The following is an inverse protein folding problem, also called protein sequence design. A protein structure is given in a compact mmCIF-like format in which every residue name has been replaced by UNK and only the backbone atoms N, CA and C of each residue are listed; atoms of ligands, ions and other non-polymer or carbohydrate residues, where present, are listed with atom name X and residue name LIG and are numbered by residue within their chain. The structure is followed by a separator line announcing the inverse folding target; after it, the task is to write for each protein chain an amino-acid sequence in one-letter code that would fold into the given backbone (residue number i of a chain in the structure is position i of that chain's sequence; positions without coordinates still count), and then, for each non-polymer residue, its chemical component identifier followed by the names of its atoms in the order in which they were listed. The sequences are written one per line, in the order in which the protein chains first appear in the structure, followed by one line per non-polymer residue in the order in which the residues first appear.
data_IF_815238151859
#
_entry.id   IF_815238151859
#
_cell.length_a   1.000
_cell.length_b   1.000
_cell.length_c   1.000
_cell.angle_alpha   90.00
_cell.angle_beta   90.00
_cell.angle_gamma   90.00
#
_symmetry.space_group_name_H-M   'P 1'
#
loop_
_entity.id
_entity.type
_entity.pdbx_description
1 polymer ?
#
# COMPACT_ATOMS: atom_id res chain seq x y z
N UNK A 1 -14.81 23.99 -34.24
CA UNK A 1 -15.33 24.06 -33.17
C UNK A 1 -14.94 24.50 -31.50
N UNK A 2 -15.54 24.97 -30.87
CA UNK A 2 -15.58 24.95 -29.12
C UNK A 2 -15.91 24.03 -28.71
N UNK A 3 -15.45 23.25 -27.80
CA UNK A 3 -15.73 22.03 -26.57
C UNK A 3 -15.80 23.03 -25.12
N UNK A 4 -16.68 22.78 -24.72
CA UNK A 4 -17.10 23.22 -23.62
C UNK A 4 -16.65 22.18 -22.34
N UNK A 5 -16.28 22.93 -21.12
CA UNK A 5 -16.25 21.65 -19.86
C UNK A 5 -16.56 22.18 -18.47
N UNK A 6 -17.38 21.25 -18.17
CA UNK A 6 -18.15 21.91 -16.82
C UNK A 6 -17.71 21.09 -16.41
N UNK A 7 -17.51 21.20 -14.82
CA UNK A 7 -17.01 20.44 -13.79
C UNK A 7 -17.33 20.88 -12.08
N UNK A 8 -17.68 19.73 -11.40
CA UNK A 8 -17.90 20.50 -9.75
C UNK A 8 -16.54 20.31 -9.25
N UNK A 9 -16.18 21.53 -8.34
CA UNK A 9 -15.31 20.96 -7.32
C UNK A 9 -15.99 21.75 -5.97
N UNK A 10 -15.36 21.21 -5.00
CA UNK A 10 -15.79 21.37 -3.64
C UNK A 10 -15.08 23.20 -3.99
N UNK A 11 -16.18 24.19 -2.94
CA UNK A 11 -16.02 25.60 -3.11
C UNK A 11 -14.47 26.05 -2.45
N UNK A 12 -14.11 25.02 -1.32
CA UNK A 12 -12.50 25.58 -0.77
C UNK A 12 -11.71 25.34 -1.50
N UNK A 13 -11.64 24.11 -2.52
CA UNK A 13 -10.60 23.81 -3.21
C UNK A 13 -10.56 24.56 -4.32
N UNK A 14 -11.89 25.03 -4.53
CA UNK A 14 -11.69 26.03 -6.27
C UNK A 14 -10.99 27.52 -5.02
N UNK A 15 -11.64 27.78 -4.11
CA UNK A 15 -10.97 28.88 -3.90
C UNK A 15 -9.33 28.93 -3.92
N UNK A 16 -8.64 27.57 -3.37
CA UNK A 16 -7.09 27.67 -3.08
C UNK A 16 -6.55 27.56 -4.50
N UNK A 17 -7.15 26.76 -5.13
CA UNK A 17 -6.75 26.81 -6.56
C UNK A 17 -6.70 28.42 -7.60
N UNK A 18 -7.35 28.68 -7.44
CA UNK A 18 -8.28 29.94 -8.18
C UNK A 18 -6.39 30.69 -7.53
N UNK A 19 -6.43 31.07 -6.30
CA UNK A 19 -5.12 32.09 -5.27
C UNK A 19 -3.46 31.19 -5.88
N UNK A 20 -3.75 30.13 -5.93
CA UNK A 20 -2.55 29.64 -6.83
C UNK A 20 -2.26 30.16 -8.16
N UNK A 21 -3.39 29.92 -8.86
CA UNK A 21 -3.24 30.02 -10.68
C UNK A 21 -2.93 31.45 -10.82
N UNK A 22 -3.85 32.43 -9.69
CA UNK A 22 -3.19 33.23 -10.09
C UNK A 22 -1.44 34.41 -9.56
N UNK A 23 -0.93 33.33 -8.37
CA UNK A 23 0.55 33.41 -8.12
C UNK A 23 1.27 33.12 -9.23
N UNK A 24 0.42 31.95 -9.50
CA UNK A 24 1.69 31.79 -11.37
C UNK A 24 0.99 32.25 -12.60
N UNK A 25 0.03 33.02 -12.37
CA UNK A 25 -0.19 33.82 -13.51
C UNK A 25 -1.24 33.42 -14.56
N UNK A 26 -1.67 32.03 -14.05
CA UNK A 26 -2.46 30.86 -15.36
C UNK A 26 -3.27 31.28 -14.82
N UNK A 27 -4.58 31.85 -16.15
CA UNK A 27 -5.95 31.04 -15.98
C UNK A 27 -6.90 30.03 -15.81
N UNK A 28 -7.53 29.68 -15.19
CA UNK A 28 -8.03 27.97 -14.66
C UNK A 28 -8.06 27.54 -16.46
N UNK A 29 -8.60 28.65 -17.50
CA UNK A 29 -8.62 27.48 -19.01
C UNK A 29 -7.22 27.39 -19.26
N UNK A 30 -6.37 27.89 -18.89
CA UNK A 30 -4.60 27.60 -19.44
C UNK A 30 -4.72 26.45 -18.86
N UNK A 31 -4.83 26.47 -17.79
CA UNK A 31 -4.04 25.63 -16.31
C UNK A 31 -4.91 24.15 -17.40
N UNK A 32 -6.23 23.75 -17.57
CA UNK A 32 -6.84 23.01 -18.03
C UNK A 32 -6.41 22.38 -19.78
N UNK A 33 -5.90 23.60 -20.10
CA UNK A 33 -5.26 23.46 -21.40
C UNK A 33 -4.20 22.78 -21.50
N UNK A 34 -3.55 23.16 -20.40
CA UNK A 34 -2.40 22.61 -20.29
C UNK A 34 -2.39 21.06 -20.03
N UNK A 35 -3.00 20.69 -18.47
CA UNK A 35 -3.28 19.59 -18.28
C UNK A 35 -3.90 18.42 -19.84
N UNK A 36 -4.82 18.74 -20.38
CA UNK A 36 -5.25 18.31 -21.85
C UNK A 36 -4.30 18.01 -22.21
N UNK A 37 -3.08 19.09 -22.76
CA UNK A 37 -1.73 18.47 -23.87
C UNK A 37 -0.87 17.58 -23.59
N UNK A 38 -0.56 17.93 -21.87
CA UNK A 38 0.11 16.96 -21.51
C UNK A 38 -0.49 15.48 -21.35
N UNK A 39 -1.89 15.19 -21.59
CA UNK A 39 -2.63 14.06 -21.17
C UNK A 39 -2.44 13.34 -23.01
N UNK A 40 -2.65 14.05 -23.49
CA UNK A 40 -2.57 13.65 -25.38
C UNK A 40 -0.83 13.08 -25.50
N UNK A 41 0.38 13.96 -24.73
CA UNK A 41 1.35 14.44 -25.44
C UNK A 41 2.08 13.26 -24.65
N UNK A 42 1.60 12.43 -23.50
CA UNK A 42 2.31 11.73 -22.10
C UNK A 42 2.14 10.50 -22.01
N UNK A 43 0.42 10.63 -22.58
CA UNK A 43 -0.23 9.61 -21.97
C UNK A 43 -0.60 8.85 -20.40
N UNK A 44 -0.37 10.06 -19.15
CA UNK A 44 -0.30 9.85 -18.12
C UNK A 44 -0.56 11.37 -17.85
N UNK A 45 -1.04 11.00 -16.22
CA UNK A 45 -1.31 12.46 -15.65
C UNK A 45 -0.15 13.27 -15.04
N UNK A 46 0.04 14.63 -15.38
CA UNK A 46 1.37 15.12 -14.96
C UNK A 46 1.59 14.94 -13.60
N UNK A 47 0.81 14.60 -12.57
CA UNK A 47 1.23 13.74 -11.17
C UNK A 47 0.47 12.96 -10.86
N UNK A 48 0.56 11.83 -9.99
CA UNK A 48 -0.22 10.42 -10.01
C UNK A 48 -1.40 11.14 -8.96
N UNK A 49 -2.50 11.18 -9.54
CA UNK A 49 -3.87 11.11 -9.22
C UNK A 49 -4.13 10.19 -7.99
N UNK A 50 -3.35 9.93 -6.72
CA UNK A 50 -3.82 9.08 -5.93
C UNK A 50 -5.34 9.45 -5.45
N UNK A 51 -6.02 8.34 -4.71
CA UNK A 51 -7.36 8.75 -4.56
C UNK A 51 -6.84 9.76 -3.75
N UNK A 52 -7.80 10.92 -3.08
CA UNK A 52 -7.48 12.15 -2.39
C UNK A 52 -7.44 11.86 -0.82
N UNK A 53 -7.36 10.81 -0.23
CA UNK A 53 -7.56 10.70 0.92
C UNK A 53 -6.93 9.35 1.87
N UNK A 54 -5.76 8.77 1.44
CA UNK A 54 -4.57 8.30 2.33
C UNK A 54 -3.74 9.04 3.36
N UNK A 55 -3.90 9.47 4.50
CA UNK A 55 -2.67 9.73 4.93
C UNK A 55 -1.39 8.59 4.94
N UNK A 56 -0.02 8.84 5.24
CA UNK A 56 0.89 7.79 5.53
C UNK A 56 0.19 7.16 6.45
N UNK A 57 -0.35 7.21 7.52
CA UNK A 57 -0.43 6.52 8.73
C UNK A 57 -1.72 5.68 7.85
N UNK A 58 -2.64 5.95 7.12
CA UNK A 58 -3.44 5.04 6.33
C UNK A 58 -3.09 4.11 5.59
N UNK A 59 -2.01 4.57 4.62
CA UNK A 59 -1.38 3.63 3.77
C UNK A 59 -0.34 2.63 4.29
N UNK A 60 0.23 3.19 5.91
CA UNK A 60 0.96 1.88 6.11
C UNK A 60 -0.10 1.07 6.96
N UNK A 61 -1.44 2.01 7.80
CA UNK A 61 -2.55 0.71 7.64
C UNK A 61 -2.82 -0.43 7.49
N UNK A 62 -3.26 0.44 6.31
CA UNK A 62 -3.50 -0.81 5.13
C UNK A 62 -2.72 -2.21 4.52
N UNK A 63 -1.36 -1.42 4.64
CA UNK A 63 -0.55 -2.30 4.15
C UNK A 63 -0.23 -3.44 4.98
N UNK A 64 -0.17 -2.92 6.31
CA UNK A 64 -0.22 -3.77 7.60
C UNK A 64 -1.09 -4.91 8.22
N UNK A 65 -2.37 -4.39 7.64
CA UNK A 65 -3.71 -5.10 8.03
C UNK A 65 -3.51 -6.47 6.92
N UNK A 66 -2.70 -5.75 5.23
CA UNK A 66 -3.10 -6.60 4.21
C UNK A 66 -2.28 -8.25 4.15
N UNK A 67 -1.10 -7.47 4.92
CA UNK A 67 0.32 -8.47 5.94
C UNK A 67 0.02 -9.44 6.86
N UNK A 68 -0.97 -9.06 7.66
CA UNK A 68 -1.45 -9.80 8.81
C UNK A 68 -2.13 -11.29 7.91
N UNK A 69 -2.67 -10.69 7.11
CA UNK A 69 -4.00 -11.32 6.56
C UNK A 69 -3.23 -12.65 5.54
N UNK A 70 -2.11 -12.15 4.61
CA UNK A 70 -1.40 -12.98 4.35
C UNK A 70 -0.37 -13.60 4.90
N UNK A 71 0.35 -13.58 6.23
CA UNK A 71 0.70 -14.11 6.56
C UNK A 71 0.12 -15.30 7.81
N UNK A 72 -1.42 -15.11 7.66
CA UNK A 72 -2.20 -16.27 8.35
C UNK A 72 -2.40 -17.09 7.03
N UNK A 73 -2.46 -16.45 5.82
CA UNK A 73 -3.30 -17.76 4.87
C UNK A 73 -1.62 -18.20 4.14
N UNK A 74 -0.51 -18.03 4.73
CA UNK A 74 0.76 -18.60 4.19
C UNK A 74 0.67 -19.95 5.37
N UNK A 75 0.40 -19.59 6.43
CA UNK A 75 0.31 -20.62 7.14
C UNK A 75 -0.38 -21.40 7.46
N UNK A 76 -1.63 -21.06 7.10
CA UNK A 76 -3.02 -22.27 6.70
C UNK A 76 -2.29 -23.20 5.66
N UNK A 77 -1.92 -22.47 4.26
CA UNK A 77 -1.59 -23.37 2.83
C UNK A 77 -0.50 -24.22 3.89
N UNK A 78 0.76 -23.82 4.46
CA UNK A 78 1.98 -24.94 5.10
C UNK A 78 1.64 -25.98 5.76
N UNK A 79 0.51 -25.79 6.59
CA UNK A 79 0.20 -26.40 7.42
C UNK A 79 -0.91 -27.70 6.96
N UNK A 80 -1.62 -27.32 6.03
CA UNK A 80 -2.06 -28.71 4.89
C UNK A 80 -1.50 -29.60 4.69
N UNK A 81 -2.09 -30.84 5.40
CA UNK A 81 -1.86 -32.04 4.17
C UNK A 81 -1.21 -31.92 2.57
N UNK A 82 0.03 -32.62 2.27
CA UNK A 82 0.26 -32.40 0.69
C UNK A 82 -0.83 -33.05 0.02
N UNK A 83 -1.84 -33.64 0.35
CA UNK A 83 -2.63 -34.74 -0.22
C UNK A 83 -4.30 -34.27 0.12
N UNK A 84 -4.45 -32.91 0.70
CA UNK A 84 -5.60 -32.46 0.59
C UNK A 84 -6.40 -31.64 -0.29
N UNK A 85 -7.55 -32.00 -0.29
CA UNK A 85 -8.26 -31.49 -1.56
C UNK A 85 -8.23 -30.34 -1.78
N UNK A 86 -8.42 -29.32 -0.84
CA UNK A 86 -8.58 -27.96 -0.67
C UNK A 86 -7.46 -27.01 -0.98
N UNK A 87 -6.08 -27.90 -1.05
CA UNK A 87 -4.56 -27.30 -1.20
C UNK A 87 -4.24 -26.57 -2.17
N UNK A 88 -4.77 -27.31 -3.58
CA UNK A 88 -4.44 -26.67 -4.18
C UNK A 88 -5.19 -24.87 -4.78
N UNK A 89 -6.65 -24.89 -4.24
CA UNK A 89 -7.12 -24.07 -4.75
C UNK A 89 -7.06 -23.10 -3.17
N UNK A 90 -6.50 -22.98 -2.38
CA UNK A 90 -6.02 -22.38 -1.40
C UNK A 90 -4.96 -21.80 -1.86
N UNK A 91 -3.81 -22.50 -2.19
CA UNK A 91 -2.06 -21.76 -2.83
C UNK A 91 -2.64 -20.60 -4.04
N UNK A 92 -3.32 -21.24 -4.70
CA UNK A 92 -3.64 -20.34 -5.86
C UNK A 92 -4.28 -18.85 -5.11
N UNK A 93 -5.13 -18.82 -3.93
CA UNK A 93 -5.81 -17.64 -3.67
C UNK A 93 -4.43 -17.18 -2.75
N UNK A 94 -4.01 -18.12 -1.85
CA UNK A 94 -2.72 -17.19 -1.25
C UNK A 94 -1.62 -16.36 -2.34
N UNK A 95 -1.22 -17.21 -3.48
CA UNK A 95 -0.34 -16.57 -4.46
C UNK A 95 -1.22 -15.32 -4.92
N UNK A 96 -2.15 -15.26 -5.73
CA UNK A 96 -2.73 -13.88 -5.77
C UNK A 96 -2.88 -12.55 -4.71
N UNK A 97 -3.31 -13.51 -3.47
CA UNK A 97 -3.11 -11.97 -2.44
C UNK A 97 -1.87 -11.66 -2.12
N UNK A 98 -0.80 -12.66 -1.96
CA UNK A 98 0.71 -12.54 -2.57
C UNK A 98 1.50 -11.27 -3.37
N UNK A 99 1.01 -12.05 -4.64
CA UNK A 99 1.21 -10.87 -5.36
C UNK A 99 0.50 -9.23 -5.63
N UNK A 100 -0.37 -9.24 -4.69
CA UNK A 100 -1.09 -7.95 -4.82
C UNK A 100 -0.59 -7.43 -3.61
N UNK A 101 -0.05 -7.85 -2.62
CA UNK A 101 0.13 -7.15 -1.45
C UNK A 101 1.79 -6.64 -1.59
N UNK A 102 2.29 -7.67 -2.72
CA UNK A 102 4.34 -7.37 -2.98
C UNK A 102 3.87 -5.87 -4.05
N UNK A 103 2.85 -5.85 -5.31
CA UNK A 103 2.49 -4.77 -5.76
C UNK A 103 2.28 -3.26 -5.26
N UNK A 104 1.45 -3.60 -4.03
CA UNK A 104 0.88 -2.79 -3.40
C UNK A 104 2.16 -1.68 -2.70
N UNK A 105 3.36 -2.90 -2.13
CA UNK A 105 4.86 -2.54 -0.90
C UNK A 105 5.12 -1.35 -2.18
N UNK A 106 5.81 -2.24 -3.32
CA UNK A 106 6.56 -1.98 -4.06
C UNK A 106 5.88 -0.01 -4.91
N UNK A 107 5.05 0.34 -5.26
CA UNK A 107 4.01 1.27 -5.44
C UNK A 107 4.64 2.34 -4.36
N UNK A 108 4.16 1.96 -2.97
CA UNK A 108 4.44 2.69 -1.95
C UNK A 108 5.69 2.99 -1.07
N UNK A 109 6.96 2.04 -1.44
CA UNK A 109 8.58 1.70 -0.66
C UNK A 109 8.90 3.47 -0.59
N UNK A 110 8.88 4.33 -2.35
CA UNK A 110 9.63 5.25 -1.80
C UNK A 110 8.66 6.36 -1.26
N UNK A 111 7.28 6.19 -1.11
CA UNK A 111 6.70 7.02 -0.20
C UNK A 111 6.52 6.63 1.17
N UNK A 112 6.87 6.07 1.45
CA UNK A 112 6.94 5.36 3.12
C UNK A 112 8.03 5.35 3.77
N UNK A 113 9.31 5.18 2.52
CA UNK A 113 10.86 5.63 3.05
C UNK A 113 11.11 6.84 3.64
N UNK A 114 10.56 8.15 4.20
CA UNK A 114 10.26 9.39 4.39
C UNK A 114 9.18 9.77 5.84
N UNK A 115 8.22 8.75 5.89
CA UNK A 115 7.09 8.90 6.66
C UNK A 115 8.13 8.59 7.89
N UNK A 116 8.27 9.67 9.03
CA UNK A 116 8.12 9.26 10.31
C UNK A 116 6.61 9.21 10.75
N UNK A 117 6.00 8.45 11.20
CA UNK A 117 5.01 8.07 11.82
C UNK A 117 5.03 8.28 13.28
N UNK A 118 4.78 8.62 13.82
CA UNK A 118 4.57 9.57 15.49
C UNK A 118 5.12 8.47 16.19
N UNK A 119 6.35 8.38 16.56
CA UNK A 119 7.10 7.36 17.27
C UNK A 119 7.64 8.25 18.91
N UNK A 120 7.02 8.29 19.81
CA UNK A 120 7.13 8.88 21.20
C UNK A 120 8.72 8.66 21.34
N UNK A 121 9.28 7.88 21.11
CA UNK A 121 10.66 6.84 21.33
C UNK A 121 11.72 7.78 20.33
N UNK A 122 13.05 8.05 20.81
CA UNK A 122 14.23 8.64 20.34
C UNK A 122 14.54 7.33 19.22
N UNK A 123 14.10 7.56 17.85
CA UNK A 123 14.99 6.74 17.07
C UNK A 123 16.45 7.00 17.03
N UNK A 124 17.48 5.92 16.69
CA UNK A 124 18.71 6.24 16.23
C UNK A 124 18.66 6.40 14.68
N UNK A 125 19.36 7.95 14.41
CA UNK A 125 19.71 8.77 12.64
C UNK A 125 19.40 7.54 11.80
N UNK A 126 19.27 6.45 11.93
CA UNK A 126 19.97 5.38 10.79
C UNK A 126 18.82 4.23 10.82
N UNK A 127 17.59 4.39 11.10
CA UNK A 127 15.91 3.19 11.16
C UNK A 127 15.39 4.20 9.95
N UNK A 128 15.52 3.63 8.65
CA UNK A 128 14.00 3.83 7.80
C UNK A 128 13.47 2.56 7.37
N UNK A 129 11.98 2.82 7.79
CA UNK A 129 10.67 2.05 7.46
C UNK A 129 10.68 1.74 6.26
N UNK A 130 11.50 2.09 5.09
CA UNK A 130 11.64 1.62 3.73
C UNK A 130 11.95 0.50 3.76
N UNK A 131 13.21 0.32 4.35
CA UNK A 131 14.05 -0.95 4.29
C UNK A 131 13.14 -1.98 4.72
N UNK A 132 12.38 -2.05 6.02
CA UNK A 132 11.48 -3.17 6.35
C UNK A 132 10.77 -3.27 5.53
N UNK A 133 9.80 -2.56 4.61
CA UNK A 133 8.87 -2.34 3.47
C UNK A 133 9.85 -3.50 2.12
N UNK A 134 10.76 -3.09 2.20
CA UNK A 134 11.90 -3.72 0.85
C UNK A 134 11.95 -5.35 1.35
N UNK A 135 12.29 -5.35 2.55
CA UNK A 135 12.71 -6.47 3.39
C UNK A 135 11.23 -7.44 3.18
N UNK A 136 9.87 -7.12 3.45
CA UNK A 136 8.45 -7.68 3.13
C UNK A 136 8.21 -7.61 1.82
N UNK A 137 8.84 -7.25 1.05
CA UNK A 137 8.71 -7.35 -0.42
C UNK A 137 9.47 -8.74 -1.07
N UNK A 138 10.56 -8.67 -0.60
CA UNK A 138 11.69 -9.88 -1.01
C UNK A 138 11.05 -10.72 -0.31
N UNK A 139 10.48 -11.16 1.20
CA UNK A 139 9.99 -12.23 1.45
C UNK A 139 8.51 -12.44 0.86
N UNK A 140 7.93 -11.52 0.62
CA UNK A 140 6.89 -11.85 -0.77
C UNK A 140 7.09 -12.72 -1.81
N UNK A 141 8.34 -12.05 -2.41
CA UNK A 141 8.58 -12.64 -3.92
C UNK A 141 9.15 -14.46 -3.31
N UNK A 142 9.65 -14.23 -2.56
CA UNK A 142 10.16 -15.92 -2.08
C UNK A 142 8.95 -16.44 -1.52
N UNK A 143 7.94 -16.18 -1.17
CA UNK A 143 6.93 -17.02 -1.06
C UNK A 143 6.07 -17.28 -2.58
N UNK A 144 5.73 -15.96 -3.53
CA UNK A 144 4.99 -15.99 -4.35
C UNK A 144 5.83 -17.48 -5.69
N UNK A 145 7.35 -17.22 -5.46
CA UNK A 145 8.02 -18.55 -6.37
C UNK A 145 8.16 -19.71 -6.03
N UNK A 146 7.82 -19.89 -4.69
CA UNK A 146 7.41 -21.35 -3.84
C UNK A 146 5.87 -21.40 -3.99
N UNK A 147 5.10 -20.69 -4.49
CA UNK A 147 3.56 -21.23 -4.57
C UNK A 147 3.15 -21.49 -6.31
N UNK A 148 4.20 -20.84 -6.87
CA UNK A 148 4.13 -21.10 -8.54
C UNK A 148 5.01 -22.05 -9.14
N UNK A 149 6.04 -22.41 -8.36
CA UNK A 149 6.35 -23.68 -8.35
C UNK A 149 6.69 -24.35 -7.36
N UNK A 150 5.75 -25.28 -7.26
CA UNK A 150 5.52 -26.24 -5.86
C UNK A 150 6.87 -27.18 -5.34
N UNK A 151 8.00 -26.60 -4.69
CA UNK A 151 9.04 -27.93 -4.52
C UNK A 151 8.20 -28.64 -3.14
N UNK A 152 9.46 -29.61 -2.97
CA UNK A 152 9.14 -30.39 -1.75
C UNK A 152 9.08 -30.05 -0.59
N UNK A 153 9.86 -28.83 -0.68
CA UNK A 153 9.79 -27.99 0.82
C UNK A 153 8.48 -26.91 1.02
N UNK A 154 7.90 -26.79 -0.13
CA UNK A 154 6.74 -25.62 0.21
C UNK A 154 6.48 -25.13 1.55
N UNK A 155 6.17 -26.15 2.27
CA UNK A 155 5.61 -26.20 3.61
C UNK A 155 6.66 -25.16 4.44
N UNK A 156 7.92 -26.00 4.05
CA UNK A 156 8.67 -25.57 5.20
C UNK A 156 9.47 -23.77 5.11
N UNK A 157 9.30 -23.77 3.50
CA UNK A 157 9.74 -22.30 3.13
C UNK A 157 8.54 -21.35 3.27
N UNK A 158 7.47 -21.70 3.61
CA UNK A 158 6.07 -20.71 3.46
C UNK A 158 6.00 -20.36 5.01
N UNK A 159 6.14 -21.36 5.62
CA UNK A 159 6.17 -21.04 7.34
C UNK A 159 7.92 -19.96 7.90
N UNK A 160 8.65 -20.19 6.80
CA UNK A 160 9.89 -19.72 7.00
C UNK A 160 9.46 -18.00 6.79
N UNK A 161 9.02 -18.04 5.79
CA UNK A 161 8.42 -16.70 5.21
C UNK A 161 7.59 -15.76 5.79
N UNK A 162 6.48 -16.69 6.33
CA UNK A 162 5.48 -16.15 7.16
C UNK A 162 5.85 -15.67 9.14
N UNK A 163 6.83 -16.10 9.43
CA UNK A 163 7.85 -16.35 10.52
C UNK A 163 8.62 -14.56 10.39
N UNK A 164 9.41 -14.60 8.81
CA UNK A 164 10.06 -13.25 8.89
C UNK A 164 8.86 -11.94 8.72
N UNK A 165 7.97 -12.25 8.11
CA UNK A 165 7.07 -11.38 7.75
C UNK A 165 6.29 -10.50 9.41
N UNK A 166 6.01 -12.01 9.71
CA UNK A 166 5.54 -11.39 11.38
C UNK A 166 6.33 -10.62 11.87
N UNK A 167 7.55 -10.64 11.81
CA UNK A 167 9.24 -10.47 12.50
C UNK A 167 8.77 -8.41 12.20
N UNK A 168 8.86 -8.41 10.95
CA UNK A 168 9.00 -7.26 10.58
C UNK A 168 7.46 -6.66 10.34
N UNK A 169 6.62 -7.31 10.10
CA UNK A 169 5.37 -6.74 11.20
C UNK A 169 5.47 -6.23 12.37
N UNK A 170 5.73 -6.56 13.20
CA UNK A 170 5.93 -6.10 14.69
C UNK A 170 6.97 -4.90 14.71
N UNK A 171 8.22 -5.07 13.98
CA UNK A 171 8.97 -3.83 13.71
C UNK A 171 8.38 -2.57 12.80
N UNK A 172 7.33 -2.97 12.17
CA UNK A 172 7.10 -1.63 12.02
C UNK A 172 5.30 -1.36 12.36
N UNK A 173 5.02 -1.80 13.19
CA UNK A 173 3.55 -1.74 13.80
C UNK A 173 3.77 -1.24 15.11
N UNK A 174 5.26 -1.07 15.94
CA UNK A 174 5.42 -0.03 16.84
C UNK A 174 5.54 1.04 15.70
N UNK A 175 5.53 1.69 14.67
CA UNK A 175 6.44 3.45 14.07
C UNK A 175 4.83 3.43 14.36
N UNK A 176 3.99 3.18 13.77
CA UNK A 176 2.75 3.46 13.58
C UNK A 176 1.38 3.72 14.63
N UNK A 177 1.97 3.65 16.31
CA UNK A 177 1.15 3.42 17.28
C UNK A 177 0.30 3.20 17.20
N UNK A 178 -0.01 1.65 16.63
CA UNK A 178 -1.51 1.00 16.04
C UNK A 178 -1.96 0.51 17.14
N UNK A 179 -1.26 0.24 18.44
CA UNK A 179 -2.05 0.00 19.87
C UNK A 179 -2.84 1.11 20.52
N UNK A 180 -3.21 2.17 19.79
CA UNK A 180 -3.96 3.23 20.62
C UNK A 180 -5.65 3.07 19.92
N UNK A 181 -5.92 2.29 19.08
CA UNK A 181 -7.20 2.39 18.80
C UNK A 181 -8.24 1.01 18.81
N UNK A 182 -9.44 1.52 19.40
CA UNK A 182 -10.46 0.55 19.98
C UNK A 182 -10.54 0.02 18.86
N UNK A 183 -11.32 -1.40 18.37
CA UNK A 183 -11.71 -2.08 17.53
C UNK A 183 -12.81 -1.89 16.74
N UNK A 184 -12.52 -0.46 15.79
CA UNK A 184 -13.88 -0.29 15.15
C UNK A 184 -14.90 -1.36 14.47
N UNK A 185 -15.85 -1.23 15.68
CA UNK A 185 -17.22 -2.11 14.60
C UNK A 185 -17.46 -1.25 13.30
N UNK A 186 -18.42 -1.89 12.45
CA UNK A 186 -18.34 -1.73 11.22
C UNK A 186 -19.09 -0.58 10.83
N UNK A 187 -19.60 0.45 11.76
CA UNK A 187 -20.38 1.53 11.92
C UNK A 187 -18.97 2.90 11.79
N UNK A 188 -18.06 2.82 12.05
CA UNK A 188 -16.85 3.71 11.82
C UNK A 188 -17.27 4.80 12.95
N UNK A 189 -17.94 4.76 13.99
CA UNK A 189 -17.48 5.19 15.83
C UNK A 189 -16.44 5.13 16.28
N UNK A 190 -15.80 6.24 17.03
CA UNK A 190 -14.79 5.38 18.06
C UNK A 190 -15.70 5.52 19.51
N UNK A 191 -14.95 4.55 20.15
CA UNK A 191 -15.39 4.31 21.56
C UNK A 191 -14.88 5.02 22.67
#
# INVERSE_FOLDING_TARGET
MKASITVRLDDQLKAQAEAVLDELGVSSTQAITHLYLYLVQHRQLPYRVRPVSESPEDVYRNLLQQMRAVSRLLSSVAGLPAEAPERPAMARHCLHRCRQLQQDIERNIGFMAGVSCRDPLPHTDDEDTGIYWQWMAEQLQRAVLALESPAPDLSATLTSVSGQLSRYYWQLATWIDLYELPESDETGRPV
#
